data_IF_333511451188
#
_entry.id   IF_333511451188
#
_cell.length_a   1.000
_cell.length_b   1.000
_cell.length_c   1.000
_cell.angle_alpha   90.00
_cell.angle_beta   90.00
_cell.angle_gamma   90.00
#
_symmetry.space_group_name_H-M   'P 1'
#
loop_
_entity.id
_entity.type
_entity.pdbx_description
1 polymer ?
#
# COMPACT_ATOMS: atom_id res chain seq x y z
N UNK A 1 2.81 -4.85 -0.68
CA UNK A 1 1.26 -5.54 -0.88
C UNK A 1 0.81 -4.55 -1.52
N UNK A 2 0.70 -2.80 -1.19
CA UNK A 2 -0.12 -1.70 -1.95
C UNK A 2 -1.13 -1.75 -2.05
N UNK A 3 -2.30 -2.99 -1.75
CA UNK A 3 -3.41 -2.89 -1.48
C UNK A 3 -4.30 -4.21 -0.84
N UNK A 4 -5.02 -3.90 -0.26
CA UNK A 4 -5.33 -5.46 0.80
C UNK A 4 -6.93 -6.18 -0.04
N UNK A 5 -6.90 -5.70 -1.16
CA UNK A 5 -7.87 -6.77 -2.10
C UNK A 5 -7.36 -6.92 -3.91
N UNK A 6 -7.70 -7.53 -4.19
CA UNK A 6 -7.33 -7.80 -5.67
C UNK A 6 -7.68 -6.70 -6.92
N UNK A 7 -9.02 -6.25 -6.54
CA UNK A 7 -9.58 -5.16 -7.72
C UNK A 7 -8.21 -4.00 -7.87
N UNK A 8 -8.01 -3.87 -5.88
CA UNK A 8 -7.32 -2.26 -6.29
C UNK A 8 -5.42 -2.54 -6.47
N UNK A 9 -5.45 -3.98 -6.02
CA UNK A 9 -4.36 -4.61 -6.64
C UNK A 9 -3.55 -4.72 -7.79
N UNK A 10 -4.74 -5.35 -9.14
CA UNK A 10 -4.92 -5.27 -10.01
C UNK A 10 -4.24 -3.97 -10.59
N UNK A 11 -4.85 -2.60 -10.07
CA UNK A 11 -4.32 -1.52 -10.69
C UNK A 11 -2.75 -1.26 -10.03
N UNK A 12 -2.67 -1.29 -8.87
CA UNK A 12 -1.43 -0.48 -8.56
C UNK A 12 -0.30 -1.36 -8.85
N UNK A 13 -0.29 -2.91 -9.12
CA UNK A 13 0.52 -3.79 -9.12
C UNK A 13 0.13 -5.05 -10.06
N UNK A 14 0.70 -4.38 -11.22
CA UNK A 14 -0.64 -5.30 -12.56
C UNK A 14 -0.28 -6.97 -12.15
N UNK A 15 1.38 -7.41 -12.12
CA UNK A 15 1.05 -8.58 -11.53
C UNK A 15 0.83 -9.17 -10.56
N UNK A 16 -0.48 -8.51 -9.75
CA UNK A 16 -1.70 -8.84 -9.40
C UNK A 16 -2.05 -10.22 -9.92
N UNK A 17 -2.45 -9.91 -11.23
CA UNK A 17 -3.53 -10.77 -12.11
C UNK A 17 -3.09 -12.09 -12.17
N UNK A 18 -1.65 -12.16 -12.51
CA UNK A 18 -0.81 -13.34 -12.54
C UNK A 18 -0.69 -14.25 -10.94
N UNK A 19 -0.77 -13.20 -9.89
CA UNK A 19 -0.25 -14.17 -8.59
C UNK A 19 -1.14 -13.22 -7.44
N UNK A 20 -2.52 -13.69 -7.78
CA UNK A 20 -3.64 -12.54 -7.03
C UNK A 20 -3.11 -13.07 -5.44
N UNK A 21 -3.87 -12.20 -4.93
CA UNK A 21 -3.31 -12.20 -2.37
C UNK A 21 -3.67 -13.43 -2.02
N UNK A 22 -4.32 -14.28 -3.00
CA UNK A 22 -4.75 -15.82 -2.23
C UNK A 22 -3.22 -16.35 -2.30
N UNK A 23 -2.80 -16.37 -3.65
CA UNK A 23 -1.41 -16.96 -4.21
C UNK A 23 -0.30 -16.99 -3.29
N UNK A 24 -0.58 -15.63 -2.97
CA UNK A 24 0.15 -14.44 -2.60
C UNK A 24 0.65 -14.80 -1.13
N UNK A 25 -0.33 -15.18 -0.58
CA UNK A 25 -0.15 -14.99 1.01
C UNK A 25 0.03 -16.06 1.19
N UNK A 26 -0.60 -17.45 0.20
CA UNK A 26 -0.32 -18.91 0.53
C UNK A 26 1.10 -19.17 0.78
N UNK A 27 2.01 -18.45 -0.32
CA UNK A 27 3.05 -18.69 -0.47
C UNK A 27 4.53 -18.08 0.43
N UNK A 28 4.02 -17.04 1.11
CA UNK A 28 4.18 -16.37 2.04
C UNK A 28 3.95 -17.41 3.34
N UNK A 29 2.89 -17.95 3.76
CA UNK A 29 2.49 -19.26 4.90
C UNK A 29 3.35 -20.02 4.58
N UNK A 30 3.85 -20.79 3.72
CA UNK A 30 4.78 -21.62 2.80
C UNK A 30 6.03 -21.50 3.70
N UNK A 31 5.98 -20.49 3.08
CA UNK A 31 7.85 -19.86 3.79
C UNK A 31 7.99 -19.88 5.33
N UNK A 32 7.15 -19.17 5.66
CA UNK A 32 7.33 -19.30 7.27
C UNK A 32 7.20 -21.01 8.36
N UNK A 33 6.12 -21.71 7.29
CA UNK A 33 6.10 -23.05 7.74
C UNK A 33 6.90 -23.97 7.59
N UNK A 34 7.97 -24.07 6.33
CA UNK A 34 9.06 -24.51 6.13
C UNK A 34 9.82 -25.69 6.61
N UNK A 35 10.15 -25.03 8.18
CA UNK A 35 11.31 -25.45 8.57
C UNK A 35 10.76 -26.54 9.81
N UNK A 36 9.41 -26.73 10.01
CA UNK A 36 9.52 -27.70 10.91
C UNK A 36 9.85 -27.36 12.46
N UNK A 37 10.15 -26.04 13.21
CA UNK A 37 10.77 -25.93 14.08
C UNK A 37 9.68 -24.44 14.64
N UNK A 38 8.67 -24.89 15.49
CA UNK A 38 8.15 -24.58 16.55
C UNK A 38 8.93 -22.63 16.93
N UNK A 39 10.09 -23.21 17.22
CA UNK A 39 10.87 -22.19 17.57
C UNK A 39 11.23 -20.92 16.71
N UNK A 40 10.70 -20.89 15.34
CA UNK A 40 10.95 -19.82 14.69
C UNK A 40 10.68 -18.85 14.47
N UNK A 41 10.69 -17.83 14.80
CA UNK A 41 10.23 -16.57 15.24
C UNK A 41 10.00 -15.69 13.78
N UNK A 42 9.68 -16.82 12.39
CA UNK A 42 9.95 -16.05 11.16
C UNK A 42 8.15 -15.56 10.89
N UNK A 43 8.78 -14.19 10.21
CA UNK A 43 7.77 -13.12 10.10
C UNK A 43 8.12 -12.50 8.83
N UNK A 44 6.74 -12.31 8.00
CA UNK A 44 7.04 -11.07 6.72
C UNK A 44 6.85 -10.26 6.76
N UNK A 45 7.96 -9.12 6.95
CA UNK A 45 7.79 -7.66 6.66
C UNK A 45 6.51 -7.01 4.88
N UNK A 46 5.50 -6.38 5.48
CA UNK A 46 4.50 -6.36 4.43
C UNK A 46 4.72 -5.05 4.31
N UNK A 47 5.43 -4.51 3.10
CA UNK A 47 5.38 -3.15 2.80
C UNK A 47 4.32 -2.61 2.10
N UNK A 48 3.90 -1.77 2.64
CA UNK A 48 2.25 -0.81 2.16
C UNK A 48 2.67 0.76 2.04
N UNK A 49 2.75 1.48 0.46
CA UNK A 49 2.74 2.50 0.18
C UNK A 49 1.62 3.31 0.12
N UNK A 50 1.29 3.78 1.49
CA UNK A 50 0.08 5.17 1.61
C UNK A 50 0.16 6.14 0.65
N UNK A 51 -1.22 5.85 -0.56
CA UNK A 51 -1.48 6.87 -1.33
C UNK A 51 -3.03 7.42 -1.09
N UNK A 52 -2.82 8.93 -0.87
CA UNK A 52 -3.99 9.76 -0.50
C UNK A 52 -5.18 9.44 -1.50
N UNK A 53 -6.46 8.98 -0.84
CA UNK A 53 -7.63 8.88 -1.40
C UNK A 53 -7.32 7.50 -2.07
N UNK A 54 -6.51 6.47 -2.07
CA UNK A 54 -6.71 5.70 -2.88
C UNK A 54 -6.89 4.42 -2.28
N UNK A 55 -5.83 3.94 -1.10
CA UNK A 55 -5.53 2.99 -0.61
C UNK A 55 -4.85 3.34 0.96
N UNK A 56 -5.72 4.38 1.43
CA UNK A 56 -5.32 5.29 2.52
C UNK A 56 -6.60 5.19 3.17
N UNK A 57 -8.09 4.90 2.98
CA UNK A 57 -8.87 4.86 3.71
C UNK A 57 -9.53 3.65 5.42
N UNK A 58 -10.08 4.06 5.72
CA UNK A 58 -10.07 3.20 6.68
C UNK A 58 -10.83 1.76 6.46
N UNK A 59 -11.59 1.27 5.64
CA UNK A 59 -12.07 0.11 5.17
C UNK A 59 -10.63 -0.19 4.50
N UNK A 60 -9.69 -0.19 4.01
CA UNK A 60 -8.62 -0.34 3.17
C UNK A 60 -7.79 -1.15 4.70
N UNK A 61 -8.02 -0.60 5.61
CA UNK A 61 -7.05 -1.09 7.27
C UNK A 61 -7.99 -2.40 7.38
N UNK A 62 -8.98 -2.47 7.50
CA UNK A 62 -9.90 -3.58 7.85
C UNK A 62 -9.70 -4.56 7.19
N UNK A 63 -9.72 -4.19 5.72
CA UNK A 63 -9.49 -5.75 4.85
C UNK A 63 -7.94 -6.18 4.98
N UNK A 64 -6.86 -5.31 5.38
CA UNK A 64 -5.70 -5.53 5.68
C UNK A 64 -5.62 -6.75 6.71
N UNK A 65 -6.40 -6.01 7.65
CA UNK A 65 -6.72 -7.16 9.29
C UNK A 65 -7.03 -8.21 8.76
N UNK A 66 -8.05 -8.23 7.64
CA UNK A 66 -8.96 -9.73 7.82
C UNK A 66 -7.97 -10.43 6.77
N UNK A 67 -6.91 -10.37 5.89
CA UNK A 67 -6.21 -10.97 4.55
C UNK A 67 -5.31 -11.41 5.46
N UNK A 68 -4.03 -10.58 6.39
CA UNK A 68 -3.16 -11.28 7.25
C UNK A 68 -3.48 -11.78 8.33
N UNK A 69 -4.07 -12.13 8.57
CA UNK A 69 -5.02 -12.30 10.37
C UNK A 69 -4.37 -13.71 10.88
N UNK A 70 -3.97 -14.56 9.71
CA UNK A 70 -3.34 -16.09 9.68
C UNK A 70 -1.62 -15.68 8.97
N UNK A 71 -1.51 -14.80 9.28
CA UNK A 71 0.09 -14.62 8.30
C UNK A 71 1.06 -13.58 9.77
N UNK A 72 1.64 -14.44 10.23
CA UNK A 72 2.96 -13.45 11.49
C UNK A 72 3.58 -12.67 10.56
N UNK A 73 3.46 -11.22 10.77
CA UNK A 73 3.65 -10.50 9.98
C UNK A 73 3.65 -8.97 10.42
N UNK A 74 4.85 -8.35 10.00
CA UNK A 74 5.21 -6.64 10.77
C UNK A 74 4.92 -6.08 9.25
N UNK A 75 3.94 -4.85 9.51
CA UNK A 75 3.74 -3.66 8.65
C UNK A 75 4.41 -3.00 8.83
N UNK A 76 5.11 -2.06 7.12
CA UNK A 76 5.77 -0.92 7.56
C UNK A 76 4.96 -0.19 6.23
N UNK A 77 4.42 1.18 6.99
CA UNK A 77 4.07 1.76 6.11
C UNK A 77 4.09 3.26 5.72
N UNK A 78 4.55 3.05 4.20
CA UNK A 78 5.66 4.17 3.57
C UNK A 78 4.87 4.70 2.66
N UNK A 79 4.79 6.58 3.58
CA UNK A 79 4.36 7.66 2.95
C UNK A 79 4.85 8.05 1.69
N UNK A 80 3.86 8.18 0.43
CA UNK A 80 4.25 8.25 -0.50
C UNK A 80 4.84 9.70 -0.38
N UNK A 81 6.04 9.92 -0.87
CA UNK A 81 6.76 10.97 -1.60
C UNK A 81 6.04 11.87 -3.45
N UNK A 82 5.59 12.42 -3.74
CA UNK A 82 5.06 12.92 -4.79
C UNK A 82 6.14 13.39 -5.25
N UNK A 83 6.37 13.14 -6.80
CA UNK A 83 7.65 13.26 -7.60
C UNK A 83 6.75 14.57 -8.76
N UNK A 84 7.53 14.91 -9.39
CA UNK A 84 6.67 16.07 -10.60
C UNK A 84 5.94 15.29 -11.44
N UNK A 85 4.63 15.53 -11.90
CA UNK A 85 4.43 14.41 -12.68
C UNK A 85 3.57 13.52 -11.72
N UNK A 86 3.51 13.02 -10.61
CA UNK A 86 2.93 11.39 -10.43
C UNK A 86 1.41 11.33 -10.06
N UNK A 87 1.06 10.45 -10.28
CA UNK A 87 -0.64 10.73 -10.49
C UNK A 87 -1.30 10.76 -9.43
N UNK A 88 -0.04 10.41 -7.88
CA UNK A 88 -0.91 10.23 -6.49
C UNK A 88 -0.56 10.68 -5.55
N UNK A 89 -0.96 11.69 -4.62
CA UNK A 89 -0.69 12.57 -3.80
C UNK A 89 -0.21 11.88 -2.50
N UNK A 90 0.30 12.24 -1.38
CA UNK A 90 0.80 11.84 -0.02
C UNK A 90 -0.38 11.92 0.71
N UNK A 91 -0.82 10.95 1.54
CA UNK A 91 -1.87 10.82 2.86
C UNK A 91 -1.44 11.73 3.75
N UNK A 92 -2.37 12.37 4.18
CA UNK A 92 -2.04 13.18 5.30
C UNK A 92 -1.49 12.66 6.48
N UNK A 93 -0.89 13.13 7.40
CA UNK A 93 -0.36 12.45 8.58
C UNK A 93 -1.57 12.00 9.47
N UNK A 94 -2.92 13.05 9.89
CA UNK A 94 -3.58 12.52 10.59
C UNK A 94 -4.09 10.73 9.94
N UNK A 95 -4.56 10.93 8.54
CA UNK A 95 -4.74 9.59 7.98
C UNK A 95 -3.89 8.36 7.90
N UNK A 96 -2.82 8.66 7.95
CA UNK A 96 -1.69 7.78 7.85
C UNK A 96 -1.62 6.90 9.69
N UNK A 97 -1.70 7.98 10.89
CA UNK A 97 -1.42 7.63 12.37
C UNK A 97 -2.75 6.65 12.70
N UNK A 98 -3.90 7.39 11.95
CA UNK A 98 -5.48 6.53 12.02
C UNK A 98 -5.17 5.13 11.78
N UNK A 99 -4.77 4.97 10.38
CA UNK A 99 -4.38 3.90 9.59
C UNK A 99 -3.42 2.83 10.45
N UNK A 100 -2.64 3.59 11.01
CA UNK A 100 -1.43 2.62 11.59
C UNK A 100 -1.96 2.38 13.49
N UNK A 101 -2.86 3.32 13.44
CA UNK A 101 -3.71 3.07 14.81
C UNK A 101 -4.53 1.95 15.10
N UNK A 102 -5.65 1.70 13.67
CA UNK A 102 -6.29 0.82 13.80
C UNK A 102 -5.56 -0.62 13.71
N UNK A 103 -4.50 -0.74 12.72
CA UNK A 103 -3.60 -2.30 12.63
C UNK A 103 -2.76 -2.84 13.85
N UNK A 104 -2.42 -1.60 14.68
CA UNK A 104 -1.97 -1.84 16.21
C UNK A 104 -3.08 -2.24 16.69
N UNK A 105 -4.04 -1.62 17.00
CA UNK A 105 -5.21 -1.81 18.09
C UNK A 105 -5.90 -3.57 17.68
N UNK A 106 -5.91 -3.64 16.40
CA UNK A 106 -5.57 -5.45 16.03
C UNK A 106 -4.87 -6.54 16.38
N UNK A 107 -3.46 -6.03 16.81
CA UNK A 107 -2.49 -6.86 17.67
C UNK A 107 -1.18 -6.58 16.09
N UNK A 108 -0.99 -6.13 15.28
CA UNK A 108 0.24 -5.68 14.15
C UNK A 108 0.88 -5.09 14.94
N UNK A 109 2.46 -5.56 14.38
CA UNK A 109 3.23 -4.62 14.51
C UNK A 109 3.05 -3.87 13.76
N UNK A 110 2.91 -2.42 13.59
CA UNK A 110 3.27 -1.52 12.25
C UNK A 110 3.98 -0.03 12.52
N UNK A 111 4.79 -0.17 11.81
CA UNK A 111 5.52 0.97 11.69
C UNK A 111 5.45 1.85 10.54
N UNK A 112 5.39 3.47 11.11
CA UNK A 112 5.68 4.13 9.56
C UNK A 112 7.18 4.71 9.26
N UNK A 113 7.62 4.18 8.04
CA UNK A 113 8.88 4.96 7.28
C UNK A 113 8.89 6.40 7.54
N UNK A 114 9.80 6.91 8.32
CA UNK A 114 10.33 8.31 8.24
C UNK A 114 11.23 8.41 6.96
N UNK A 115 10.67 9.02 5.92
CA UNK A 115 11.73 9.74 4.93
C UNK A 115 12.53 10.44 5.92
N UNK A 116 13.65 10.38 6.05
CA UNK A 116 14.93 11.01 6.10
C UNK A 116 15.30 12.58 4.75
N UNK A 117 14.73 13.57 5.26
CA UNK A 117 15.16 14.75 5.03
C UNK A 117 13.79 14.94 3.73
N UNK A 118 13.50 16.07 3.46
CA UNK A 118 12.56 16.86 2.56
C UNK A 118 13.52 17.60 1.66
N UNK A 119 14.99 16.94 1.63
CA UNK A 119 16.10 17.45 1.07
C UNK A 119 16.57 16.70 -0.32
N UNK A 120 16.45 15.58 -0.69
CA UNK A 120 16.16 14.43 -1.17
C UNK A 120 15.68 14.37 -2.53
N UNK A 121 14.88 15.20 -2.82
CA UNK A 121 13.48 15.52 -4.02
C UNK A 121 14.75 15.55 -5.65
N UNK A 122 15.95 15.86 -5.05
CA UNK A 122 16.52 15.90 -6.53
C UNK A 122 17.28 14.72 -7.17
N UNK A 123 17.25 13.99 -6.36
CA UNK A 123 18.96 12.53 -6.68
C UNK A 123 17.11 11.47 -7.68
N UNK A 124 16.32 10.90 -6.94
CA UNK A 124 15.05 10.20 -7.55
C UNK A 124 14.22 10.46 -8.56
N UNK A 125 13.99 11.58 -8.42
CA UNK A 125 12.93 12.18 -9.72
C UNK A 125 14.25 12.28 -10.66
N UNK A 126 15.45 12.27 -10.75
CA UNK A 126 15.90 11.94 -12.36
C UNK A 126 16.01 11.11 -13.51
N UNK A 127 16.13 10.19 -12.19
CA UNK A 127 15.89 8.96 -12.84
C UNK A 127 14.85 8.66 -13.45
N UNK A 128 13.77 8.80 -13.14
CA UNK A 128 11.93 8.52 -13.35
C UNK A 128 11.89 9.12 -14.41
N UNK A 129 12.01 10.61 -14.79
CA UNK A 129 11.79 11.39 -15.72
C UNK A 129 12.37 10.99 -17.12
N UNK A 130 12.79 10.30 -17.20
CA UNK A 130 13.29 9.71 -18.46
C UNK A 130 12.32 8.50 -18.93
N UNK A 131 11.59 8.12 -18.36
CA UNK A 131 10.66 6.81 -18.77
C UNK A 131 9.18 7.81 -19.10
N UNK A 132 9.36 7.94 -19.95
CA UNK A 132 8.37 8.59 -20.68
C UNK A 132 6.56 7.82 -20.38
N UNK A 133 6.03 7.82 -19.46
CA UNK A 133 4.95 7.16 -19.12
C UNK A 133 3.90 6.77 -20.83
N UNK A 134 4.05 5.79 -21.36
CA UNK A 134 3.75 5.13 -22.52
C UNK A 134 2.03 4.41 -22.24
N UNK A 135 2.00 4.69 -21.02
CA UNK A 135 0.37 3.77 -20.45
C UNK A 135 -0.06 5.10 -20.22
N UNK A 136 -1.61 5.23 -20.67
CA UNK A 136 -2.59 6.25 -20.29
C UNK A 136 -3.42 5.81 -19.32
N UNK A 137 -2.68 5.15 -18.39
CA UNK A 137 -3.29 4.59 -16.89
C UNK A 137 -3.31 5.77 -15.83
N UNK A 138 -2.51 7.02 -15.68
CA UNK A 138 -2.29 7.95 -14.73
C UNK A 138 -3.51 9.08 -15.17
N UNK A 139 -3.49 8.91 -16.41
CA UNK A 139 -4.79 9.96 -16.82
C UNK A 139 -6.34 9.54 -16.72
N UNK A 140 -6.26 8.04 -16.68
CA UNK A 140 -7.65 7.34 -16.69
C UNK A 140 -7.75 7.65 -14.94
N UNK A 141 -6.39 6.84 -14.37
CA UNK A 141 -7.22 7.14 -12.47
C UNK A 141 -7.29 8.29 -12.45
N UNK A 142 -6.37 9.51 -12.84
CA UNK A 142 -6.69 10.54 -12.13
C UNK A 142 -8.88 10.96 -12.63
N UNK A 143 -8.64 10.54 -13.59
CA UNK A 143 -10.40 10.73 -14.05
C UNK A 143 -11.26 9.92 -12.92
N UNK A 144 -10.96 8.78 -12.82
CA UNK A 144 -11.35 8.03 -11.84
C UNK A 144 -11.86 8.47 -10.39
N UNK A 145 -10.43 8.78 -9.73
CA UNK A 145 -10.45 9.96 -8.27
C UNK A 145 -11.25 11.07 -8.76
N UNK A 146 -11.18 11.80 -9.94
CA UNK A 146 -11.90 13.03 -9.42
C UNK A 146 -13.29 12.47 -9.62
N UNK A 147 -13.75 11.94 -10.39
CA UNK A 147 -15.33 11.20 -10.22
C UNK A 147 -15.44 10.53 -8.78
N UNK A 148 -14.95 10.16 -7.91
CA UNK A 148 -15.23 9.51 -7.08
C UNK A 148 -15.15 10.35 -5.40
N UNK A 149 -14.49 11.40 -5.77
CA UNK A 149 -14.20 12.63 -4.72
C UNK A 149 -15.38 13.34 -5.17
N UNK A 150 -15.98 13.18 -6.37
CA UNK A 150 -17.28 14.07 -6.65
C UNK A 150 -18.53 13.42 -6.58
N UNK A 151 -18.59 12.51 -6.92
CA UNK A 151 -20.06 11.30 -5.59
C UNK A 151 -19.48 11.59 -4.56
N UNK A 152 -18.52 11.84 -3.97
CA UNK A 152 -18.35 11.54 -2.19
C UNK A 152 -19.42 13.48 -1.64
N UNK A 153 -18.76 14.42 -2.43
CA UNK A 153 -18.99 15.47 -2.38
C UNK A 153 -20.74 15.80 -2.47
N UNK A 154 -21.12 14.92 -3.45
CA UNK A 154 -22.50 14.99 -3.83
C UNK A 154 -23.93 14.70 -2.67
N UNK A 155 -22.93 13.30 -1.94
CA UNK A 155 -23.89 12.87 -0.71
C UNK A 155 -23.76 13.20 0.61
N UNK A 156 -23.09 14.30 0.37
CA UNK A 156 -22.66 15.04 2.06
C UNK A 156 -23.55 16.62 2.15
#
# INVERSE_FOLDING_TARGET
LHAPNDELRNELVPINKKYPLEQLIAACQRYIGKDGNESSRKHVTIEYVMLEGVNDHPEHAQQMIKLLKNLPSKINLIPFNPFPHAPYGRSSRNRIISFQKTLSDAGFVCTIRQTRGDDIDAACGQLVGQVADRTRRAEQWKKKVAQQNEIMRSQG
#
